data_IF_184004051991
#
_entry.id   IF_184004051991
#
_cell.length_a   1.000
_cell.length_b   1.000
_cell.length_c   1.000
_cell.angle_alpha   90.00
_cell.angle_beta   90.00
_cell.angle_gamma   90.00
#
_symmetry.space_group_name_H-M   'P 1'
#
loop_
_entity.id
_entity.type
_entity.pdbx_description
1 polymer ?
#
# COMPACT_ATOMS: atom_id res chain seq x y z
N UNK A 1 -24.97 -1.50 20.31
CA UNK A 1 -25.45 -3.02 19.90
C UNK A 1 -24.37 -3.42 19.01
N UNK A 2 -23.91 -4.39 19.30
CA UNK A 2 -23.29 -4.98 18.04
C UNK A 2 -24.07 -5.76 16.89
N UNK A 3 -23.46 -5.14 15.59
CA UNK A 3 -24.60 -5.27 14.60
C UNK A 3 -24.39 -7.33 14.51
N UNK A 4 -25.29 -7.58 13.90
CA UNK A 4 -25.03 -9.55 13.62
C UNK A 4 -24.12 -9.83 13.16
N UNK A 5 -23.56 -9.10 11.81
CA UNK A 5 -22.91 -9.32 11.17
C UNK A 5 -21.72 -9.52 12.11
N UNK A 6 -21.03 -8.66 12.93
CA UNK A 6 -19.86 -8.27 13.66
C UNK A 6 -19.82 -9.78 14.79
N UNK A 7 -21.26 -9.87 15.28
CA UNK A 7 -21.26 -11.07 16.20
C UNK A 7 -21.00 -11.87 15.04
N UNK A 8 -21.53 -12.66 13.82
CA UNK A 8 -21.00 -13.80 14.02
C UNK A 8 -19.34 -13.82 13.41
N UNK A 9 -18.45 -12.67 12.82
CA UNK A 9 -17.44 -12.57 12.77
C UNK A 9 -16.60 -12.86 13.79
N UNK A 10 -16.72 -12.26 14.95
CA UNK A 10 -16.07 -12.41 16.20
C UNK A 10 -15.89 -13.74 16.69
N UNK A 11 -17.69 -14.36 16.76
CA UNK A 11 -17.91 -16.23 17.10
C UNK A 11 -17.02 -16.89 16.60
N UNK A 12 -16.71 -16.71 14.93
CA UNK A 12 -16.09 -17.57 13.94
C UNK A 12 -14.45 -17.49 14.47
N UNK A 13 -14.14 -16.27 14.84
CA UNK A 13 -12.95 -15.84 14.85
C UNK A 13 -12.33 -16.48 16.33
N UNK A 14 -13.11 -16.61 17.51
CA UNK A 14 -12.98 -17.26 18.38
C UNK A 14 -13.05 -18.48 18.68
N UNK A 15 -13.91 -19.48 17.91
CA UNK A 15 -13.42 -21.12 17.38
C UNK A 15 -12.56 -21.34 16.34
N UNK A 16 -11.95 -20.50 15.38
CA UNK A 16 -10.94 -20.53 15.14
C UNK A 16 -9.76 -20.31 15.87
N UNK A 17 -9.55 -19.76 17.12
CA UNK A 17 -8.69 -19.53 18.08
C UNK A 17 -8.33 -20.81 19.25
N UNK A 18 -9.57 -21.06 19.31
CA UNK A 18 -10.16 -22.40 20.32
C UNK A 18 -9.60 -23.84 19.29
N UNK A 19 -9.77 -24.14 18.24
CA UNK A 19 -9.59 -25.06 17.45
C UNK A 19 -7.81 -25.28 17.25
N UNK A 20 -7.14 -23.61 17.25
CA UNK A 20 -5.91 -23.18 16.94
C UNK A 20 -4.88 -24.18 18.54
N UNK A 21 -5.63 -24.58 19.30
CA UNK A 21 -4.86 -25.01 20.68
C UNK A 21 -5.12 -26.23 20.32
N UNK A 22 -5.79 -26.47 19.76
CA UNK A 22 -5.95 -28.31 19.36
C UNK A 22 -5.27 -29.14 17.96
N UNK A 23 -5.57 -28.22 16.84
CA UNK A 23 -5.13 -28.83 15.63
C UNK A 23 -4.09 -27.68 15.05
N UNK A 24 -2.56 -28.26 15.06
CA UNK A 24 -1.27 -27.66 14.83
C UNK A 24 -1.65 -26.91 13.00
N UNK A 25 -2.77 -27.18 12.48
CA UNK A 25 -2.38 -26.94 10.68
C UNK A 25 -3.59 -26.07 11.09
N UNK A 26 -4.61 -25.71 11.92
CA UNK A 26 -4.95 -24.44 11.94
C UNK A 26 -4.56 -23.42 12.90
N UNK A 27 -3.58 -23.36 13.13
CA UNK A 27 -2.79 -22.70 14.35
C UNK A 27 -1.41 -22.25 13.11
N UNK A 28 -1.31 -23.14 12.41
CA UNK A 28 -0.30 -22.23 11.15
C UNK A 28 -1.39 -21.51 9.87
N UNK A 29 -2.35 -22.05 9.58
CA UNK A 29 -3.01 -21.20 8.59
C UNK A 29 -3.76 -20.00 9.21
N UNK A 30 -3.73 -19.36 10.90
CA UNK A 30 -4.13 -18.62 11.57
C UNK A 30 -2.82 -17.80 11.25
N UNK A 31 -1.85 -18.46 12.02
CA UNK A 31 -0.30 -17.02 11.91
C UNK A 31 -0.01 -16.45 10.05
N UNK A 32 -0.05 -17.94 9.43
CA UNK A 32 -0.01 -17.42 7.58
C UNK A 32 -1.30 -16.32 7.86
N UNK A 33 -2.58 -16.28 7.87
CA UNK A 33 -2.93 -14.77 7.95
C UNK A 33 -2.88 -13.86 7.98
N UNK A 34 -2.61 -14.02 9.96
CA UNK A 34 -2.06 -12.95 10.35
C UNK A 34 -0.92 -12.21 9.85
N UNK A 35 -0.10 -13.01 9.67
CA UNK A 35 1.66 -12.81 8.51
C UNK A 35 0.85 -12.06 7.08
N UNK A 36 0.04 -12.70 6.20
CA UNK A 36 -0.18 -11.98 5.03
C UNK A 36 -0.68 -10.55 5.36
N UNK A 37 -1.97 -10.57 5.96
CA UNK A 37 -2.56 -9.56 6.64
C UNK A 37 -1.35 -7.94 7.09
N UNK A 38 -0.72 -8.56 7.99
CA UNK A 38 0.35 -7.79 8.04
C UNK A 38 1.45 -6.95 7.27
N UNK A 39 2.09 -8.22 6.14
CA UNK A 39 2.59 -7.65 5.38
C UNK A 39 1.77 -7.26 4.39
N UNK A 40 0.44 -7.24 4.03
CA UNK A 40 -0.17 -6.72 2.73
C UNK A 40 -0.03 -5.11 3.14
N UNK A 41 -0.53 -5.23 4.87
CA UNK A 41 -0.49 -3.57 5.37
C UNK A 41 0.92 -3.00 5.41
N UNK A 42 1.68 -3.36 5.75
CA UNK A 42 3.08 -2.79 5.63
C UNK A 42 3.54 -2.77 3.90
N UNK A 43 3.55 -3.75 3.13
CA UNK A 43 3.37 -3.33 1.62
C UNK A 43 2.55 -1.86 1.20
N UNK A 44 1.26 -1.70 1.29
CA UNK A 44 0.83 -0.37 1.24
C UNK A 44 1.43 0.98 1.70
N UNK A 45 1.47 0.98 3.18
CA UNK A 45 2.26 1.62 3.89
C UNK A 45 3.22 2.14 3.16
N UNK A 46 4.60 1.65 2.73
CA UNK A 46 5.93 1.15 1.75
C UNK A 46 5.18 2.32 0.64
N UNK A 47 4.29 1.41 -0.35
CA UNK A 47 4.17 1.86 -1.16
C UNK A 47 3.75 4.14 -1.20
N UNK A 48 2.92 4.07 -0.48
CA UNK A 48 1.84 5.54 0.01
C UNK A 48 3.44 6.53 0.62
N UNK A 49 4.48 5.67 0.84
CA UNK A 49 5.34 6.33 1.61
C UNK A 49 6.49 6.51 0.32
N UNK A 50 6.35 5.54 -0.51
CA UNK A 50 7.19 6.03 -1.75
C UNK A 50 6.51 7.42 -2.27
N UNK A 51 5.39 7.49 -3.26
CA UNK A 51 4.86 8.39 -3.24
C UNK A 51 5.08 9.62 -2.82
N UNK A 52 4.92 9.88 -0.81
CA UNK A 52 5.27 10.84 -0.50
C UNK A 52 6.42 11.37 -0.41
N UNK A 53 7.67 10.44 -0.75
CA UNK A 53 9.03 10.77 -0.77
C UNK A 53 9.11 11.05 -2.19
N UNK A 54 8.35 10.31 -3.04
CA UNK A 54 8.68 11.00 -4.49
C UNK A 54 8.41 12.51 -4.52
N UNK A 55 7.00 13.25 -4.30
CA UNK A 55 6.48 14.20 -3.82
C UNK A 55 7.22 15.06 -3.54
N UNK A 56 7.29 15.02 -2.09
CA UNK A 56 8.47 15.90 -1.54
C UNK A 56 9.88 16.47 -1.86
N UNK A 57 10.58 14.99 -2.82
CA UNK A 57 11.56 15.27 -3.67
C UNK A 57 11.42 16.29 -4.96
N UNK A 58 10.66 16.31 -5.26
CA UNK A 58 10.02 17.13 -6.69
C UNK A 58 9.48 18.41 -6.00
N UNK A 59 9.25 18.55 -4.58
CA UNK A 59 9.07 19.89 -4.76
C UNK A 59 7.01 19.91 -4.28
N UNK A 60 6.70 18.98 -4.00
CA UNK A 60 5.25 18.66 -3.93
C UNK A 60 4.86 19.51 -2.60
N UNK A 61 3.60 19.97 -2.42
CA UNK A 61 3.19 20.03 -1.22
C UNK A 61 2.67 18.50 -1.08
N UNK A 62 2.08 17.72 -0.10
CA UNK A 62 1.51 16.71 0.30
C UNK A 62 0.68 17.07 1.03
N UNK A 63 -0.78 16.84 0.83
CA UNK A 63 -2.08 17.36 1.35
C UNK A 63 -2.02 16.31 2.84
N UNK A 64 -2.52 14.87 1.83
CA UNK A 64 -2.23 13.99 3.28
C UNK A 64 -1.86 12.45 2.41
N UNK A 65 -1.34 11.09 3.22
CA UNK A 65 -1.32 10.07 3.17
C UNK A 65 -2.27 9.08 3.52
N UNK A 66 -2.64 8.05 2.80
CA UNK A 66 -4.00 7.38 3.57
C UNK A 66 -3.53 6.01 3.28
N UNK A 67 -3.55 5.47 4.53
CA UNK A 67 -3.25 4.03 4.38
C UNK A 67 -4.33 3.15 5.03
N UNK A 68 -4.87 1.93 3.86
CA UNK A 68 -6.32 1.60 3.66
C UNK A 68 -7.08 2.17 2.82
N UNK A 69 -8.26 1.89 2.50
CA UNK A 69 -9.03 2.01 1.77
C UNK A 69 -10.31 3.08 2.65
N UNK A 70 -10.82 1.83 3.49
CA UNK A 70 -12.12 1.97 4.62
C UNK A 70 -12.04 3.27 5.75
N UNK A 71 -12.91 2.91 6.92
CA UNK A 71 -13.16 3.78 8.06
C UNK A 71 -11.58 4.25 8.18
N UNK A 72 -11.59 5.67 8.57
CA UNK A 72 -10.50 5.99 9.35
C UNK A 72 -10.08 5.09 10.94
N UNK A 73 -9.08 4.83 11.40
CA UNK A 73 -8.70 4.62 12.86
C UNK A 73 -7.85 5.86 13.69
N UNK A 74 -6.98 6.05 12.99
CA UNK A 74 -6.16 7.02 13.74
C UNK A 74 -5.57 8.27 12.77
N UNK A 75 -4.93 9.25 12.99
CA UNK A 75 -4.27 10.08 11.84
C UNK A 75 -2.79 10.81 13.03
N UNK A 76 -1.93 11.14 12.65
CA UNK A 76 -0.86 11.21 13.06
C UNK A 76 0.26 12.25 11.92
N UNK A 77 0.41 13.69 12.07
CA UNK A 77 0.80 14.60 11.33
C UNK A 77 2.85 14.87 11.44
N UNK A 78 2.72 14.22 9.81
CA UNK A 78 4.51 14.02 9.90
C UNK A 78 4.96 15.21 8.84
N UNK A 79 5.89 15.68 9.41
CA UNK A 79 6.48 16.60 8.30
C UNK A 79 5.38 17.54 7.75
N UNK A 80 4.72 18.12 8.56
CA UNK A 80 3.11 18.88 7.98
C UNK A 80 2.23 18.52 6.91
N UNK A 81 2.64 17.04 6.74
CA UNK A 81 1.50 16.07 6.03
C UNK A 81 0.62 15.02 6.67
N UNK A 82 -1.05 14.84 6.64
CA UNK A 82 -1.51 14.52 7.77
C UNK A 82 -1.04 12.81 7.37
N UNK A 83 -1.04 11.59 7.73
CA UNK A 83 -0.77 10.81 7.43
C UNK A 83 -1.88 9.95 8.38
N UNK A 84 -2.99 9.52 7.72
CA UNK A 84 -4.37 9.06 7.78
C UNK A 84 -4.05 7.43 7.99
N UNK A 85 -4.51 6.13 8.95
CA UNK A 85 -4.28 5.15 8.79
C UNK A 85 -5.64 4.74 9.00
N UNK A 86 -6.07 4.25 8.03
CA UNK A 86 -7.32 3.22 7.72
C UNK A 86 -7.36 1.82 8.03
N UNK A 87 -8.09 0.90 8.20
CA UNK A 87 -8.60 -0.27 8.02
C UNK A 87 -8.47 -0.84 6.31
N UNK A 88 -8.31 -1.98 5.92
CA UNK A 88 -8.18 -1.86 4.30
C UNK A 88 -7.24 -2.18 4.08
N UNK A 89 -6.63 -2.48 2.65
CA UNK A 89 -5.38 -2.84 1.99
C UNK A 89 -5.01 -1.71 0.37
N UNK A 90 -6.00 -0.68 0.47
CA UNK A 90 -5.79 0.18 -0.52
C UNK A 90 -5.08 1.07 -0.01
N UNK A 91 -4.33 2.52 -0.68
CA UNK A 91 -3.88 3.65 -0.20
C UNK A 91 -4.05 4.77 -1.23
N UNK A 92 -3.94 6.24 -0.68
CA UNK A 92 -3.89 7.27 -1.43
C UNK A 92 -2.93 8.28 -1.16
N UNK A 93 -1.78 8.55 -1.93
CA UNK A 93 -1.21 10.13 -1.56
C UNK A 93 -1.68 10.82 -2.65
N UNK A 94 -1.82 12.43 -1.65
CA UNK A 94 -2.72 13.81 -2.53
C UNK A 94 -1.79 14.47 -2.59
N UNK A 95 -1.62 15.19 -3.68
CA UNK A 95 -0.79 16.43 -3.66
C UNK A 95 -1.91 17.34 -3.75
N UNK A 96 -0.91 18.06 -2.79
CA UNK A 96 -1.81 19.77 -2.75
C UNK A 96 -2.16 20.10 -3.76
N UNK A 97 -2.65 21.76 -3.59
CA UNK A 97 -3.28 22.46 -4.59
C UNK A 97 -2.68 22.92 -5.69
N UNK A 98 -0.85 23.66 -5.21
CA UNK A 98 -0.33 24.10 -5.42
C UNK A 98 1.17 23.36 -6.56
N UNK A 99 0.65 22.35 -7.32
CA UNK A 99 1.52 21.36 -7.97
C UNK A 99 2.06 21.98 -9.40
N UNK A 100 3.37 22.16 -9.27
CA UNK A 100 4.45 22.80 -10.42
C UNK A 100 4.18 21.55 -11.53
N UNK A 101 3.15 22.16 -12.62
CA UNK A 101 2.88 20.96 -13.56
C UNK A 101 4.03 20.65 -14.82
N UNK A 102 4.94 19.82 -14.06
CA UNK A 102 6.26 19.42 -14.97
C UNK A 102 5.92 17.84 -15.66
N UNK A 103 5.72 17.56 -16.50
CA UNK A 103 5.85 16.10 -17.09
C UNK A 103 6.77 15.59 -16.07
N UNK A 104 8.46 15.70 -15.95
CA UNK A 104 9.08 15.27 -15.17
C UNK A 104 8.57 14.59 -13.61
N UNK A 105 8.39 16.34 -12.91
CA UNK A 105 7.72 15.83 -11.40
C UNK A 105 6.65 15.41 -11.58
N UNK A 106 5.65 15.06 -12.29
CA UNK A 106 4.42 14.30 -12.43
C UNK A 106 4.86 12.69 -12.61
N UNK A 107 5.77 12.58 -13.48
CA UNK A 107 6.57 11.45 -14.03
C UNK A 107 6.81 10.19 -12.55
N UNK A 108 7.44 11.60 -11.92
CA UNK A 108 8.49 10.59 -11.02
C UNK A 108 7.79 10.25 -10.05
N UNK A 109 6.31 11.63 -9.31
CA UNK A 109 5.71 11.48 -8.22
C UNK A 109 4.56 9.55 -9.13
N UNK A 110 4.33 9.95 -9.87
CA UNK A 110 3.31 8.78 -10.38
C UNK A 110 4.27 8.23 -9.88
N UNK A 111 5.07 7.66 -10.44
CA UNK A 111 6.31 6.03 -10.52
C UNK A 111 6.90 6.13 -8.88
N UNK A 112 6.58 6.83 -7.73
CA UNK A 112 7.21 6.90 -6.18
C UNK A 112 7.00 5.42 -5.76
N UNK A 113 5.72 5.53 -5.37
CA UNK A 113 5.48 4.08 -4.99
C UNK A 113 5.73 3.00 -5.11
N UNK A 114 5.88 2.65 -6.85
CA UNK A 114 6.49 1.52 -7.77
C UNK A 114 8.07 1.82 -7.65
N UNK A 115 8.82 2.68 -7.74
CA UNK A 115 10.09 2.44 -7.75
C UNK A 115 10.61 1.91 -6.19
N UNK A 116 9.87 2.76 -4.86
CA UNK A 116 10.21 2.04 -3.71
C UNK A 116 9.78 0.97 -3.70
N UNK A 117 8.98 0.73 -4.12
CA UNK A 117 8.75 -0.96 -3.67
C UNK A 117 9.96 -1.90 -4.34
N UNK A 118 10.55 -1.30 -5.81
CA UNK A 118 11.32 -2.24 -6.29
C UNK A 118 12.68 -2.37 -5.32
N UNK A 119 12.98 -1.21 -4.84
CA UNK A 119 13.85 -0.56 -3.92
C UNK A 119 13.92 -1.86 -2.95
N UNK A 120 12.68 -1.87 -1.88
CA UNK A 120 12.43 -2.87 -1.08
C UNK A 120 12.51 -4.15 -1.43
N UNK A 121 11.88 -4.41 -2.36
CA UNK A 121 12.21 -6.04 -3.38
C UNK A 121 14.01 -6.11 -3.21
N UNK A 122 14.92 -5.48 -3.33
CA UNK A 122 16.00 -5.28 -4.08
C UNK A 122 16.55 -5.60 -2.55
N UNK A 123 16.46 -4.75 -1.45
CA UNK A 123 16.70 -4.51 -0.11
C UNK A 123 16.69 -5.70 0.66
N UNK A 124 15.28 -6.34 0.68
CA UNK A 124 14.96 -7.52 1.46
C UNK A 124 15.79 -8.87 0.58
N UNK A 125 15.88 -8.66 -0.65
CA UNK A 125 16.55 -10.29 -1.60
C UNK A 125 17.87 -9.91 -0.80
N UNK A 126 18.61 -8.86 -0.35
CA UNK A 126 20.04 -8.20 -0.38
C UNK A 126 20.15 -8.68 0.75
N UNK A 127 19.93 -8.29 1.63
CA UNK A 127 19.61 -8.48 3.45
C UNK A 127 19.28 -10.39 3.65
N UNK A 128 18.22 -10.76 3.35
CA UNK A 128 17.89 -11.75 3.73
C UNK A 128 17.80 -12.87 2.71
N UNK A 129 18.57 -12.89 1.59
CA UNK A 129 18.66 -14.11 0.25
C UNK A 129 17.38 -14.40 -0.03
N UNK A 130 17.58 -14.90 -1.31
CA UNK A 130 16.23 -15.89 -1.38
C UNK A 130 17.52 -17.05 -1.86
N UNK A 131 18.07 -17.92 -1.17
CA UNK A 131 18.45 -19.21 -0.91
C UNK A 131 18.70 -19.73 0.39
N UNK A 132 19.08 -19.29 1.37
CA UNK A 132 19.65 -19.80 2.63
C UNK A 132 18.58 -20.51 3.76
N UNK A 133 18.80 -22.05 3.05
CA UNK A 133 17.87 -22.72 3.68
C UNK A 133 16.99 -22.60 5.25
N UNK A 134 17.28 -21.39 5.80
CA UNK A 134 16.95 -21.26 7.23
C UNK A 134 15.56 -20.47 7.36
N UNK A 135 15.50 -19.55 5.92
CA UNK A 135 14.37 -18.31 6.51
C UNK A 135 13.89 -18.26 4.88
N UNK A 136 13.40 -18.63 4.05
CA UNK A 136 12.76 -18.64 2.72
C UNK A 136 11.63 -18.04 2.79
N UNK A 137 10.83 -18.49 3.57
CA UNK A 137 9.43 -18.37 3.45
C UNK A 137 8.83 -17.09 3.54
N UNK A 138 9.27 -16.18 5.31
CA UNK A 138 8.62 -15.19 4.78
C UNK A 138 9.71 -13.81 3.74
N UNK A 139 10.44 -13.91 3.47
CA UNK A 139 10.65 -12.68 2.62
C UNK A 139 10.57 -13.01 1.32
N UNK A 140 10.64 -14.12 1.03
CA UNK A 140 9.31 -14.39 -0.58
C UNK A 140 8.38 -14.13 -0.04
N UNK A 141 7.13 -14.34 0.41
CA UNK A 141 6.73 -14.29 0.67
C UNK A 141 5.80 -12.25 0.83
N UNK A 142 6.67 -11.75 1.16
CA UNK A 142 6.90 -10.58 1.14
C UNK A 142 7.42 -9.82 0.13
N UNK A 143 7.73 -10.41 -0.65
CA UNK A 143 8.39 -9.60 -1.83
C UNK A 143 7.24 -10.52 -3.06
N UNK A 144 6.73 -11.30 -3.30
CA UNK A 144 5.24 -11.80 -4.04
C UNK A 144 4.50 -10.46 -3.48
N UNK A 145 3.92 -10.33 -2.37
CA UNK A 145 3.26 -9.19 -1.98
C UNK A 145 3.48 -7.75 -2.91
N UNK A 146 4.89 -7.49 -2.60
CA UNK A 146 5.03 -6.29 -3.31
C UNK A 146 5.00 -6.17 -5.04
N UNK A 147 5.28 -7.47 -5.48
CA UNK A 147 5.51 -7.90 -6.93
C UNK A 147 3.84 -7.61 -7.06
N UNK A 148 2.51 -8.09 -6.88
CA UNK A 148 1.33 -7.81 -6.76
C UNK A 148 0.81 -6.33 -6.72
N UNK A 149 1.54 -5.72 -5.92
CA UNK A 149 1.15 -4.40 -5.53
C UNK A 149 1.47 -3.64 -6.95
N UNK A 150 3.06 -4.07 -7.44
CA UNK A 150 3.32 -2.79 -8.39
C UNK A 150 2.77 -3.32 -9.99
N UNK A 151 2.08 -4.85 -10.16
CA UNK A 151 1.09 -5.51 -11.25
C UNK A 151 -0.07 -4.59 -10.78
N UNK A 152 -0.75 -4.14 -9.57
CA UNK A 152 -1.75 -3.52 -9.27
C UNK A 152 -1.69 -2.14 -9.51
N UNK A 153 -0.96 -1.39 -9.16
CA UNK A 153 -0.47 -0.22 -9.28
C UNK A 153 -0.46 0.46 -10.59
N UNK A 154 0.59 -0.74 -11.34
CA UNK A 154 0.75 -0.34 -12.97
C UNK A 154 -0.37 -0.58 -14.25
N UNK A 155 -1.00 -1.45 -13.49
CA UNK A 155 -2.60 -1.76 -14.32
C UNK A 155 -3.54 -0.43 -14.34
N UNK A 156 -3.52 0.31 -15.84
CA UNK A 156 -4.42 0.85 -15.65
C UNK A 156 -6.03 1.45 -15.38
N UNK A 157 -6.11 1.96 -14.55
CA UNK A 157 -7.67 1.76 -13.68
C UNK A 157 -7.56 3.29 -13.35
N UNK A 158 -8.75 3.51 -12.88
CA UNK A 158 -9.89 4.42 -11.57
C UNK A 158 -10.53 3.22 -10.19
N UNK A 159 -10.08 4.07 -9.72
CA UNK A 159 -10.67 3.42 -8.13
C UNK A 159 -11.46 4.86 -7.33
N UNK A 160 -12.68 4.28 -6.60
CA UNK A 160 -13.48 5.63 -5.79
C UNK A 160 -13.34 5.69 -4.15
N UNK A 161 -12.62 6.67 -3.48
CA UNK A 161 -12.09 6.73 -2.30
C UNK A 161 -13.02 8.10 -1.42
N UNK A 162 -13.89 7.89 -0.45
CA UNK A 162 -14.39 8.92 -0.23
C UNK A 162 -15.41 10.04 -1.15
N UNK A 163 -16.18 9.10 -2.03
CA UNK A 163 -16.90 9.40 -3.30
C UNK A 163 -16.21 9.97 -4.49
N UNK A 164 -14.85 10.01 -4.65
CA UNK A 164 -14.07 11.01 -5.29
C UNK A 164 -13.15 9.95 -6.35
N UNK A 165 -13.52 9.66 -7.79
CA UNK A 165 -12.38 9.15 -8.30
C UNK A 165 -10.87 9.24 -8.65
N UNK A 166 -10.15 8.63 -8.23
CA UNK A 166 -9.01 8.32 -8.51
C UNK A 166 -8.07 7.98 -9.45
N UNK A 167 -6.84 8.09 -10.01
CA UNK A 167 -6.34 6.99 -11.01
C UNK A 167 -4.98 6.51 -10.08
N UNK A 168 -4.83 5.32 -10.88
CA UNK A 168 -3.77 4.13 -10.54
C UNK A 168 -2.18 5.07 -10.88
N UNK A 169 -1.58 4.63 -10.58
CA UNK A 169 -0.27 5.15 -10.96
C UNK A 169 0.27 4.92 -12.74
N UNK A 170 -0.50 3.32 -12.83
CA UNK A 170 -0.32 3.06 -14.44
C UNK A 170 -1.00 4.15 -15.45
N UNK A 171 -2.13 4.14 -14.95
CA UNK A 171 -3.60 5.19 -15.52
C UNK A 171 -2.80 6.76 -15.75
N UNK A 172 -2.29 7.38 -14.42
CA UNK A 172 -1.39 8.65 -13.90
C UNK A 172 -0.28 9.00 -15.04
N UNK A 173 0.51 7.65 -15.09
CA UNK A 173 1.46 8.21 -15.96
C UNK A 173 1.10 8.04 -17.08
N UNK A 174 0.47 7.01 -17.79
CA UNK A 174 -0.14 6.91 -19.03
C UNK A 174 -0.96 8.34 -19.68
N UNK A 175 -1.49 8.73 -18.96
CA UNK A 175 -1.87 10.63 -19.23
C UNK A 175 -0.82 11.31 -18.94
N UNK A 176 0.27 11.22 -18.15
CA UNK A 176 1.59 12.08 -18.38
C UNK A 176 2.17 12.28 -19.31
N UNK A 177 2.05 10.84 -20.41
CA UNK A 177 2.69 10.00 -21.28
C UNK A 177 2.09 10.90 -22.45
N UNK A 178 0.97 11.04 -22.48
CA UNK A 178 0.06 11.48 -23.43
C UNK A 178 -0.11 13.08 -23.69
N UNK A 179 0.36 13.45 -22.35
CA UNK A 179 0.46 14.94 -22.31
C UNK A 179 1.49 15.53 -23.35
N UNK A 180 0.74 15.72 -24.40
CA UNK A 180 1.53 16.62 -25.73
C UNK A 180 2.30 17.70 -25.14
N UNK A 181 3.08 18.34 -25.02
CA UNK A 181 4.04 19.85 -24.50
C UNK A 181 3.31 20.58 -25.34
N UNK A 182 2.67 21.05 -24.59
CA UNK A 182 1.86 22.14 -24.36
C UNK A 182 1.31 22.88 -23.33
N UNK A 183 1.49 23.74 -22.12
CA UNK A 183 1.58 25.47 -22.83
C UNK A 183 3.32 25.75 -21.33
N UNK A 184 3.55 26.94 -21.73
CA UNK A 184 4.65 27.31 -20.87
C UNK A 184 4.26 27.76 -19.58
#
# INVERSE_FOLDING_TARGET
>A
MLNRTSFYIIFFIIILILLSIIEPSVKMGLFMAIMITSFKYIDTFLHELGHFFAGKLVGYEIERVVIGDRKPIFSVVVFGTSFIFCYGFGGLTVPGTRVKISKLRLSVFALGGVFFQIFIICITYILFGIGSEENYFLPLLFMILNLITIVYNLYPRTFIQDGKVYLSDGLLFKKIMMMNKTVQ
#
